data_IF_969048683800
#
_entry.id   IF_969048683800
#
_cell.length_a   1.000
_cell.length_b   1.000
_cell.length_c   1.000
_cell.angle_alpha   90.00
_cell.angle_beta   90.00
_cell.angle_gamma   90.00
#
_symmetry.space_group_name_H-M   'P 1'
#
loop_
_entity.id
_entity.type
_entity.pdbx_description
1 polymer ?
#
# COMPACT_ATOMS: atom_id res chain seq x y z
N UNK A 1 -6.75 -11.43 -43.67
CA UNK A 1 -7.27 -10.47 -42.90
C UNK A 1 -6.30 -9.64 -42.12
N UNK A 2 -5.61 -8.67 -42.84
CA UNK A 2 -4.02 -8.20 -42.16
C UNK A 2 -4.88 -7.04 -41.11
N UNK A 3 -3.99 -7.38 -40.10
CA UNK A 3 -4.81 -6.08 -38.93
C UNK A 3 -4.05 -4.70 -38.86
N UNK A 4 -4.37 -4.11 -39.41
CA UNK A 4 -3.62 -2.48 -38.89
C UNK A 4 -2.88 -2.44 -37.34
N UNK A 5 -1.65 -1.90 -37.92
CA UNK A 5 -0.18 -1.70 -36.65
C UNK A 5 -0.94 -1.86 -35.44
N UNK A 6 -2.16 -0.37 -35.40
CA UNK A 6 -2.96 0.22 -34.99
C UNK A 6 -4.05 -0.89 -33.38
N UNK A 7 -4.39 -1.44 -34.35
CA UNK A 7 -5.57 -2.66 -34.11
C UNK A 7 -4.16 -3.73 -32.98
N UNK A 8 -3.57 -4.29 -33.77
CA UNK A 8 -2.36 -4.84 -32.77
C UNK A 8 -1.89 -4.67 -31.91
N UNK A 9 -1.71 -3.68 -31.66
CA UNK A 9 -1.34 -2.97 -30.64
C UNK A 9 -2.66 -2.46 -29.07
N UNK A 10 -3.92 -2.18 -29.69
CA UNK A 10 -4.65 -2.40 -28.96
C UNK A 10 -5.37 -3.59 -28.71
N UNK A 11 -4.97 -4.74 -29.22
CA UNK A 11 -5.67 -6.03 -29.02
C UNK A 11 -4.57 -6.56 -27.80
N UNK A 12 -3.51 -6.78 -27.74
CA UNK A 12 -2.30 -6.78 -27.08
C UNK A 12 -2.51 -6.15 -25.66
N UNK A 13 -2.63 -4.91 -25.71
CA UNK A 13 -2.68 -3.76 -24.89
C UNK A 13 -4.63 -3.97 -23.71
N UNK A 14 -5.45 -4.73 -24.66
CA UNK A 14 -6.33 -5.41 -23.63
C UNK A 14 -6.48 -6.69 -23.22
N UNK A 15 -5.68 -7.43 -23.68
CA UNK A 15 -5.31 -8.87 -23.54
C UNK A 15 -4.17 -8.45 -21.84
N UNK A 16 -3.44 -7.60 -22.01
CA UNK A 16 -2.26 -7.03 -20.76
C UNK A 16 -3.29 -7.07 -20.29
N UNK A 17 -4.50 -6.01 -20.12
CA UNK A 17 -5.21 -5.37 -19.29
C UNK A 17 -6.04 -6.93 -18.79
N UNK A 18 -6.94 -7.46 -19.31
CA UNK A 18 -7.40 -8.74 -18.97
C UNK A 18 -6.73 -9.69 -18.21
N UNK A 19 -5.32 -10.08 -18.27
CA UNK A 19 -4.64 -11.06 -17.93
C UNK A 19 -4.51 -10.54 -16.14
N UNK A 20 -3.88 -8.96 -16.36
CA UNK A 20 -3.65 -8.43 -14.32
C UNK A 20 -5.13 -8.59 -13.91
N UNK A 21 -6.15 -8.25 -14.50
CA UNK A 21 -7.84 -8.39 -13.68
C UNK A 21 -7.86 -9.66 -13.35
N UNK A 22 -7.70 -10.69 -14.26
CA UNK A 22 -7.96 -12.03 -14.15
C UNK A 22 -6.69 -12.61 -12.89
N UNK A 23 -5.66 -12.33 -13.09
CA UNK A 23 -4.85 -12.92 -12.02
C UNK A 23 -4.80 -12.26 -10.16
N UNK A 24 -5.63 -11.25 -10.98
CA UNK A 24 -5.73 -10.67 -9.20
C UNK A 24 -6.95 -10.20 -8.55
N UNK A 25 -7.73 -10.53 -9.45
CA UNK A 25 -9.43 -10.62 -9.11
C UNK A 25 -9.35 -10.80 -7.11
N UNK A 26 -8.97 -12.39 -7.60
CA UNK A 26 -8.90 -12.89 -5.90
C UNK A 26 -8.70 -12.14 -4.62
N UNK A 27 -7.68 -10.90 -4.89
CA UNK A 27 -7.10 -9.83 -3.73
C UNK A 27 -8.63 -9.20 -3.07
N UNK A 28 -9.79 -9.10 -4.19
CA UNK A 28 -10.60 -8.13 -3.95
C UNK A 28 -11.63 -9.18 -2.49
N UNK A 29 -11.01 -10.05 -2.55
CA UNK A 29 -12.27 -11.32 -1.16
C UNK A 29 -11.08 -11.37 -0.46
N UNK A 30 -9.77 -11.14 -0.27
CA UNK A 30 -9.21 -10.87 1.12
C UNK A 30 -9.44 -9.36 1.81
N UNK A 31 -9.42 -9.76 3.01
CA UNK A 31 -9.02 -8.95 3.83
C UNK A 31 -7.95 -7.85 3.73
N UNK A 32 -7.82 -7.15 4.17
CA UNK A 32 -6.19 -6.13 4.84
C UNK A 32 -5.90 -6.81 6.17
N UNK A 33 -4.62 -7.13 6.23
CA UNK A 33 -3.57 -8.09 7.21
C UNK A 33 -3.07 -6.45 8.02
N UNK A 34 -3.18 -6.64 9.46
CA UNK A 34 -2.91 -5.69 10.40
C UNK A 34 -1.22 -6.12 10.31
N UNK A 35 -0.43 -5.43 9.62
CA UNK A 35 1.32 -5.89 9.65
C UNK A 35 1.81 -4.77 10.33
N UNK A 36 1.14 -3.81 11.05
CA UNK A 36 1.84 -2.28 11.00
C UNK A 36 1.47 -2.52 13.14
N UNK A 37 2.90 -2.08 13.58
CA UNK A 37 2.82 -2.31 15.04
C UNK A 37 1.89 -1.81 15.73
N UNK A 38 1.07 -1.87 16.67
CA UNK A 38 -0.19 -1.05 17.24
C UNK A 38 0.52 -0.29 18.15
N UNK A 39 2.08 -0.72 19.09
CA UNK A 39 2.62 -0.17 19.91
C UNK A 39 3.27 1.14 19.17
N UNK A 40 3.57 1.50 18.30
CA UNK A 40 4.66 2.60 17.92
C UNK A 40 3.75 3.51 17.27
N UNK A 41 2.18 3.41 17.04
CA UNK A 41 1.77 4.36 16.16
C UNK A 41 0.46 4.64 17.37
N UNK A 42 -0.28 3.59 16.86
CA UNK A 42 -1.76 4.01 17.61
C UNK A 42 -1.71 4.06 19.07
N UNK A 43 -1.09 2.60 19.95
CA UNK A 43 -0.74 3.12 21.14
C UNK A 43 0.47 4.00 21.57
N UNK A 44 1.27 4.15 20.86
CA UNK A 44 2.27 5.04 21.70
C UNK A 44 1.71 6.18 22.44
N UNK A 45 2.55 6.67 23.59
CA UNK A 45 1.46 7.77 24.29
C UNK A 45 2.10 8.80 23.60
N UNK A 46 3.33 8.96 23.06
CA UNK A 46 3.96 10.31 22.91
C UNK A 46 3.43 10.32 20.97
N UNK A 47 2.40 9.59 20.55
CA UNK A 47 2.12 9.69 19.08
C UNK A 47 0.84 10.34 19.76
N UNK A 48 0.40 9.70 20.46
CA UNK A 48 -1.63 10.43 20.43
C UNK A 48 -1.36 11.79 21.28
N UNK A 49 0.01 12.10 22.05
CA UNK A 49 -0.73 13.38 22.75
C UNK A 49 -0.20 14.55 21.41
N UNK A 50 -0.17 13.88 20.56
CA UNK A 50 0.14 14.90 18.97
C UNK A 50 1.49 15.25 19.21
N UNK A 51 1.23 16.88 18.11
CA UNK A 51 2.98 17.38 17.81
C UNK A 51 3.31 18.45 19.14
N UNK A 52 4.32 17.56 20.16
CA UNK A 52 4.68 17.68 21.23
C UNK A 52 6.55 18.14 21.29
N UNK A 53 6.69 19.06 21.78
CA UNK A 53 8.32 19.03 21.43
C UNK A 53 9.41 18.19 22.52
N UNK A 54 8.81 17.43 23.29
CA UNK A 54 8.96 16.11 24.33
C UNK A 54 8.92 14.66 22.95
N UNK A 55 7.87 14.66 22.36
CA UNK A 55 7.55 14.17 20.91
C UNK A 55 8.70 13.94 19.95
N UNK A 56 9.30 15.34 19.82
CA UNK A 56 10.33 15.20 18.60
C UNK A 56 11.60 14.80 19.22
N UNK A 57 11.78 15.22 20.52
CA UNK A 57 13.34 14.62 20.86
C UNK A 57 13.26 13.53 21.26
N UNK A 58 11.98 12.86 21.56
CA UNK A 58 12.18 11.25 21.84
C UNK A 58 12.13 10.03 20.49
N UNK A 59 11.63 10.90 19.39
CA UNK A 59 11.43 10.37 17.96
C UNK A 59 12.65 10.38 17.31
N UNK A 60 13.70 11.00 17.86
CA UNK A 60 15.14 11.46 17.58
C UNK A 60 15.61 10.41 18.49
N UNK A 61 15.63 10.24 19.49
CA UNK A 61 16.92 9.77 20.60
C UNK A 61 16.35 8.20 20.61
N UNK A 62 15.32 7.89 20.37
CA UNK A 62 14.38 6.13 20.89
C UNK A 62 14.17 5.31 19.94
N UNK A 63 14.97 3.96 19.52
CA UNK A 63 15.24 3.29 18.57
C UNK A 63 13.54 2.12 18.92
N UNK A 64 12.75 2.48 19.78
CA UNK A 64 11.54 1.74 20.56
C UNK A 64 10.44 1.81 20.57
N UNK A 65 8.93 1.76 20.83
CA UNK A 65 8.17 2.81 21.50
C UNK A 65 8.78 2.92 22.51
N UNK A 66 7.79 3.93 23.26
CA UNK A 66 8.03 4.37 24.49
C UNK A 66 7.61 3.77 25.50
#
# INVERSE_FOLDING_TARGET
MAWTPKGKILFWTAMLLLSVIVTFHGLLHCGFITFDDPDYVTKNPMVQQGLTWAGVQWAFTTGTAA
#
